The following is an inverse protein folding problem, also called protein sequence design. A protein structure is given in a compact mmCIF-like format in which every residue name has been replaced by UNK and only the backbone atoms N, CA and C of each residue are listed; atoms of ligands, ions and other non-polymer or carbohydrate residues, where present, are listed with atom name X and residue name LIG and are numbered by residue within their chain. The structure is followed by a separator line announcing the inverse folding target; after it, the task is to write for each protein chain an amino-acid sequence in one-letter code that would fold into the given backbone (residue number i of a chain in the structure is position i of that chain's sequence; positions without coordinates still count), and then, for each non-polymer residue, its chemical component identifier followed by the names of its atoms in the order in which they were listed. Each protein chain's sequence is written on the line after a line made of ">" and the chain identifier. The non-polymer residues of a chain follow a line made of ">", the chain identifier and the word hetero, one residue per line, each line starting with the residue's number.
data_IF_030995499846
#
_entry.id   IF_030995499846
#
_cell.length_a   1.000
_cell.length_b   1.000
_cell.length_c   1.000
_cell.angle_alpha   90.00
_cell.angle_beta   90.00
_cell.angle_gamma   90.00
#
_symmetry.space_group_name_H-M   'P 1'
#
loop_
_entity.id
_entity.type
_entity.pdbx_description
1 polymer ?
#
# COMPACT_ATOMS: atom_id res chain seq x y z
N UNK A 1 0.95 -3.89 -15.30
CA UNK A 1 -0.73 -3.42 -16.01
C UNK A 1 -0.52 -2.37 -14.89
N UNK A 2 -1.38 -1.47 -14.98
CA UNK A 2 -2.33 0.02 -14.83
C UNK A 2 -2.70 -0.37 -13.77
N UNK A 3 -2.95 0.37 -12.65
CA UNK A 3 -3.74 -0.21 -10.96
C UNK A 3 -4.64 1.02 -11.27
N UNK A 4 -6.15 0.36 -11.72
CA UNK A 4 -7.17 0.94 -11.03
C UNK A 4 -7.74 1.03 -9.74
N UNK A 5 -6.84 0.45 -8.79
CA UNK A 5 -7.33 0.43 -7.34
C UNK A 5 -8.07 -0.86 -7.10
N UNK A 6 -8.34 -1.53 -5.65
CA UNK A 6 -9.04 -2.29 -5.36
C UNK A 6 -9.93 -2.15 -3.99
N UNK A 7 -10.45 -3.10 -3.94
CA UNK A 7 -11.98 -3.02 -3.32
C UNK A 7 -11.38 -3.49 -1.72
N UNK A 8 -12.35 -3.18 -0.45
CA UNK A 8 -11.45 -4.49 0.08
C UNK A 8 -12.33 -5.49 0.15
N UNK A 9 -11.78 -6.53 -0.24
CA UNK A 9 -12.53 -7.75 0.19
C UNK A 9 -14.01 -8.05 0.32
N UNK A 10 -14.37 -7.69 1.56
CA UNK A 10 -15.79 -7.47 1.88
C UNK A 10 -16.45 -6.69 0.72
N UNK A 11 -16.37 -5.48 0.38
CA UNK A 11 -16.81 -5.10 -0.65
C UNK A 11 -17.28 -5.29 -1.59
N UNK A 12 -15.99 -5.74 -2.09
CA UNK A 12 -16.14 -6.35 -3.84
C UNK A 12 -17.03 -7.79 -3.89
N UNK A 13 -16.71 -8.44 -2.50
CA UNK A 13 -18.07 -9.39 -2.77
C UNK A 13 -19.19 -9.15 -2.94
N UNK A 14 -19.75 -8.45 -2.11
CA UNK A 14 -21.04 -7.29 -2.16
C UNK A 14 -21.58 -6.79 -3.35
N UNK A 15 -20.54 -6.04 -4.29
CA UNK A 15 -20.70 -5.74 -5.65
C UNK A 15 -20.60 -6.46 -6.38
N UNK A 16 -20.02 -7.68 -6.57
CA UNK A 16 -20.18 -8.57 -7.48
C UNK A 16 -21.21 -9.21 -7.34
N UNK A 17 -21.77 -9.87 -6.15
CA UNK A 17 -23.29 -10.12 -5.75
C UNK A 17 -24.35 -9.21 -6.08
N UNK A 18 -23.95 -7.97 -6.28
CA UNK A 18 -25.18 -6.93 -6.84
C UNK A 18 -24.98 -6.73 -8.54
N UNK A 19 -23.80 -7.09 -8.82
CA UNK A 19 -24.13 -7.17 -10.44
C UNK A 19 -24.03 -8.13 -10.79
N UNK A 20 -24.43 -9.16 -10.10
CA UNK A 20 -24.58 -10.53 -10.45
C UNK A 20 -24.20 -11.10 -11.53
N UNK A 21 -22.48 -10.27 -11.48
CA UNK A 21 -21.26 -11.26 -11.96
C UNK A 21 -20.04 -10.58 -11.25
N UNK A 22 -19.03 -11.87 -11.11
CA UNK A 22 -17.79 -11.94 -10.47
C UNK A 22 -16.72 -10.93 -11.68
N UNK A 23 -16.70 -10.96 -12.85
CA UNK A 23 -16.20 -10.06 -13.31
C UNK A 23 -16.50 -8.87 -14.02
N UNK A 24 -17.99 -8.26 -13.84
CA UNK A 24 -18.81 -7.34 -13.89
C UNK A 24 -18.08 -5.86 -13.16
N UNK A 25 -17.20 -6.37 -11.94
CA UNK A 25 -16.88 -4.88 -11.18
C UNK A 25 -15.61 -4.73 -12.31
N UNK A 26 -14.83 -4.89 -12.30
CA UNK A 26 -13.69 -5.16 -13.68
C UNK A 26 -14.12 -4.93 -14.75
N UNK A 27 -14.63 -5.01 -15.58
CA UNK A 27 -15.31 -4.48 -16.88
C UNK A 27 -16.05 -3.70 -16.88
N UNK A 28 -16.76 -3.11 -16.03
CA UNK A 28 -17.00 -1.42 -15.71
C UNK A 28 -16.26 -0.63 -16.03
N UNK A 29 -15.19 -0.70 -14.34
CA UNK A 29 -14.07 -0.04 -14.35
C UNK A 29 -13.10 -0.11 -15.15
N UNK A 30 -13.04 -0.97 -16.54
CA UNK A 30 -11.88 -1.15 -17.21
C UNK A 30 -12.46 -0.21 -18.31
N UNK A 31 -14.10 -0.16 -18.46
CA UNK A 31 -14.68 1.20 -19.17
C UNK A 31 -14.89 2.24 -19.28
N UNK A 32 -14.85 2.68 -17.49
CA UNK A 32 -14.06 4.16 -17.29
C UNK A 32 -12.98 4.16 -17.22
N UNK A 33 -12.31 3.39 -17.22
CA UNK A 33 -10.23 3.92 -17.30
C UNK A 33 -10.05 4.50 -18.51
N UNK A 34 -11.25 4.68 -19.84
CA UNK A 34 -10.77 5.47 -20.77
C UNK A 34 -10.39 6.91 -21.18
N UNK A 35 -11.56 7.12 -19.96
CA UNK A 35 -11.56 8.49 -19.45
C UNK A 35 -10.87 9.14 -18.66
N UNK A 36 -9.62 8.54 -18.37
CA UNK A 36 -8.80 8.65 -17.11
C UNK A 36 -9.75 8.49 -15.78
N UNK A 37 -10.76 8.12 -15.48
CA UNK A 37 -11.31 8.31 -14.26
C UNK A 37 -11.32 7.16 -13.27
N UNK A 38 -10.61 6.97 -12.49
CA UNK A 38 -10.32 5.82 -11.78
C UNK A 38 -11.52 6.08 -10.05
N UNK A 39 -12.65 5.79 -10.82
CA UNK A 39 -13.76 6.06 -10.08
C UNK A 39 -14.43 4.71 -8.90
N UNK A 40 -14.53 4.76 -8.08
CA UNK A 40 -15.78 3.58 -7.33
C UNK A 40 -16.82 3.37 -8.01
N UNK A 41 -17.52 1.92 -8.11
CA UNK A 41 -18.62 2.06 -8.11
C UNK A 41 -19.63 2.47 -7.08
N UNK A 42 -20.74 3.52 -7.58
CA UNK A 42 -22.06 4.09 -6.37
C UNK A 42 -22.07 3.22 -5.35
N UNK A 43 -21.64 4.07 -4.23
CA UNK A 43 -21.81 3.52 -2.73
C UNK A 43 -20.88 2.16 -2.29
N UNK A 44 -19.93 2.52 -3.51
CA UNK A 44 -18.54 1.32 -2.84
C UNK A 44 -17.17 2.53 -2.65
N UNK A 45 -16.12 2.05 -2.14
CA UNK A 45 -15.09 2.57 -2.31
C UNK A 45 -14.07 1.84 -2.43
N UNK A 46 -13.31 2.49 -2.73
CA UNK A 46 -11.35 1.79 -3.18
C UNK A 46 -11.06 1.39 -1.61
N UNK A 47 -10.23 0.49 -1.64
CA UNK A 47 -9.71 0.87 0.04
C UNK A 47 -8.95 1.55 0.17
N UNK A 48 -8.83 2.48 1.57
CA UNK A 48 -8.07 3.57 1.95
C UNK A 48 -6.59 3.85 1.25
N UNK A 49 -5.68 2.74 1.20
CA UNK A 49 -4.27 3.13 0.23
C UNK A 49 -4.51 3.15 -1.12
N UNK A 50 -5.72 3.00 -1.98
CA UNK A 50 -5.60 2.55 -3.28
C UNK A 50 -5.94 4.33 -3.22
N UNK A 51 -6.85 4.94 -2.46
CA UNK A 51 -7.17 6.00 -2.70
C UNK A 51 -6.04 7.35 -2.38
N UNK A 52 -4.82 7.09 -2.09
CA UNK A 52 -3.68 7.75 -1.83
C UNK A 52 -2.21 6.96 -2.45
N UNK A 53 -2.57 5.90 -3.38
CA UNK A 53 -1.08 5.34 -3.88
C UNK A 53 -0.26 6.57 -5.26
N UNK A 54 0.68 6.73 -4.90
CA UNK A 54 1.25 7.90 -6.05
C UNK A 54 1.62 7.10 -7.41
N UNK A 55 1.74 5.76 -7.52
CA UNK A 55 2.12 4.53 -8.54
C UNK A 55 1.13 3.83 -9.00
N UNK A 56 0.36 4.59 -9.32
CA UNK A 56 -1.37 3.68 -10.94
C UNK A 56 -0.30 3.35 -11.71
N UNK A 57 0.91 3.06 -12.35
CA UNK A 57 1.30 3.00 -13.43
C UNK A 57 2.89 2.03 -12.96
N UNK A 58 3.18 0.83 -13.63
CA UNK A 58 4.26 -0.13 -13.67
C UNK A 58 5.64 0.81 -14.05
N UNK A 59 6.17 1.09 -13.20
CA UNK A 59 7.73 1.60 -13.55
C UNK A 59 8.53 0.39 -14.01
N UNK A 60 8.82 -0.49 -13.34
CA UNK A 60 9.73 -1.60 -13.09
C UNK A 60 9.23 -2.73 -13.85
N UNK A 61 8.69 -3.10 -15.06
CA UNK A 61 8.22 -4.13 -15.90
C UNK A 61 8.61 -3.70 -16.93
N UNK A 62 9.34 -5.14 -17.48
CA UNK A 62 9.25 -5.63 -18.99
C UNK A 62 8.20 -5.49 -20.37
N UNK A 63 7.30 -5.80 -19.10
CA UNK A 63 5.95 -5.61 -19.99
C UNK A 63 4.90 -4.79 -19.38
N UNK A 64 4.68 -3.69 -19.39
CA UNK A 64 3.30 -3.24 -18.89
C UNK A 64 1.77 -2.85 -20.07
N UNK A 65 0.86 -3.26 -19.31
CA UNK A 65 -0.39 -3.12 -20.13
C UNK A 65 -1.16 -1.64 -19.38
N UNK A 66 -1.14 -0.16 -20.47
CA UNK A 66 -1.90 0.40 -20.13
C UNK A 66 -3.56 0.30 -20.61
N UNK A 67 -3.81 1.28 -18.97
CA UNK A 67 -5.68 0.82 -18.90
C UNK A 67 -6.00 2.50 -19.05
N UNK A 68 -5.36 3.23 -18.47
CA UNK A 68 -5.84 4.83 -17.79
C UNK A 68 -5.50 5.24 -19.43
N UNK A 69 -7.02 6.40 -19.63
CA UNK A 69 -6.85 6.92 -20.91
C UNK A 69 -6.75 6.39 -22.56
N UNK A 70 -6.86 4.69 -22.36
CA UNK A 70 -7.15 4.00 -23.75
C UNK A 70 -8.46 3.91 -23.21
N UNK A 71 -9.21 3.35 -24.54
CA UNK A 71 -10.24 2.35 -25.21
C UNK A 71 -10.26 1.25 -25.03
N UNK A 72 -10.13 0.32 -24.05
CA UNK A 72 -10.07 -1.41 -23.81
C UNK A 72 -11.08 -1.75 -24.66
N UNK A 73 -12.07 -1.36 -25.05
CA UNK A 73 -13.30 -2.46 -26.27
C UNK A 73 -12.42 -1.85 -27.21
N UNK A 74 -11.86 -0.83 -28.00
CA UNK A 74 -11.14 -0.71 -29.05
C UNK A 74 -9.55 -1.92 -29.16
N UNK A 75 -8.80 -1.11 -28.58
CA UNK A 75 -7.26 -1.44 -28.23
C UNK A 75 -6.83 -1.70 -27.07
N UNK A 76 -5.51 -2.82 -26.95
CA UNK A 76 -4.83 -2.58 -25.83
C UNK A 76 -3.44 -1.93 -26.00
N UNK A 77 -3.11 -0.98 -25.14
CA UNK A 77 -1.77 -0.25 -24.79
C UNK A 77 -0.53 -1.42 -24.74
N UNK A 78 0.24 -1.74 -25.28
CA UNK A 78 1.33 -2.70 -24.54
C UNK A 78 2.62 -1.97 -24.81
N UNK A 79 3.24 -1.56 -23.93
CA UNK A 79 4.82 -0.80 -23.69
C UNK A 79 5.60 -1.76 -23.28
N UNK A 80 7.04 -1.55 -23.67
CA UNK A 80 7.85 -2.46 -23.22
C UNK A 80 9.30 -1.51 -23.47
N UNK A 81 9.93 -1.91 -22.06
CA UNK A 81 11.40 -1.64 -21.61
C UNK A 81 12.28 -2.04 -22.20
N UNK A 82 12.22 -3.49 -22.49
CA UNK A 82 13.57 -4.21 -22.89
C UNK A 82 13.32 -4.84 -24.46
N UNK A 83 12.58 -4.86 -25.23
CA UNK A 83 12.32 -5.43 -26.28
C UNK A 83 11.40 -4.39 -26.98
N UNK A 84 11.67 -3.86 -28.88
CA UNK A 84 10.41 -3.50 -29.44
C UNK A 84 9.53 -4.56 -29.58
N UNK A 85 7.98 -4.27 -29.15
CA UNK A 85 7.17 -5.73 -29.16
C UNK A 85 6.91 -5.85 -30.72
N UNK A 86 7.20 -6.91 -31.06
CA UNK A 86 6.75 -7.65 -32.42
C UNK A 86 5.38 -7.82 -32.67
N UNK A 87 5.44 -7.52 -34.05
CA UNK A 87 3.60 -7.98 -34.11
C UNK A 87 3.56 -9.32 -33.42
N UNK A 88 2.89 -9.14 -32.40
CA UNK A 88 2.56 -10.50 -31.84
C UNK A 88 1.31 -11.41 -32.56
N UNK A 89 1.43 -12.11 -33.01
CA UNK A 89 0.58 -13.18 -33.78
C UNK A 89 0.04 -14.28 -32.91
N UNK A 90 -0.92 -13.64 -31.95
CA UNK A 90 -1.67 -14.44 -30.85
C UNK A 90 -1.93 -15.79 -31.96
N UNK A 91 -2.16 -16.79 -31.80
CA UNK A 91 -2.67 -17.79 -32.96
C UNK A 91 -4.04 -17.96 -33.48
N UNK A 92 -4.91 -16.82 -33.59
CA UNK A 92 -6.42 -17.05 -33.52
C UNK A 92 -6.79 -15.42 -33.75
N UNK A 93 -6.17 -14.57 -33.89
CA UNK A 93 -6.79 -13.54 -34.33
C UNK A 93 -5.50 -12.31 -35.38
N UNK A 94 -5.91 -11.28 -36.26
CA UNK A 94 -5.18 -10.56 -37.05
C UNK A 94 -5.42 -9.28 -36.11
N UNK A 95 -4.44 -9.06 -35.88
CA UNK A 95 -4.38 -7.72 -34.60
C UNK A 95 -4.05 -7.06 -35.56
N UNK A 96 -4.36 -5.63 -35.72
CA UNK A 96 -3.68 -4.47 -36.36
C UNK A 96 -3.06 -3.73 -35.47
N UNK A 97 -1.08 -4.14 -35.41
CA UNK A 97 -0.81 -3.67 -34.58
C UNK A 97 0.14 -1.66 -35.38
N UNK A 98 -0.93 -0.55 -34.33
CA UNK A 98 0.27 0.36 -34.88
C UNK A 98 0.77 0.37 -33.51
N UNK A 99 1.97 1.49 -33.75
CA UNK A 99 3.30 2.09 -32.80
C UNK A 99 2.83 3.56 -32.87
N UNK A 100 2.77 3.72 -31.55
CA UNK A 100 2.20 5.33 -31.40
C UNK A 100 2.12 5.84 -29.90
N UNK A 101 1.95 7.08 -29.41
CA UNK A 101 1.81 7.89 -28.17
C UNK A 101 0.32 7.88 -28.06
N UNK A 102 -0.29 7.44 -27.07
CA UNK A 102 -1.75 7.98 -26.89
C UNK A 102 -1.43 9.20 -25.58
N UNK A 103 -2.01 10.51 -26.23
CA UNK A 103 -2.08 11.59 -25.74
C UNK A 103 -2.35 11.85 -24.39
N UNK A 104 -4.01 11.11 -24.70
CA UNK A 104 -4.93 11.07 -23.77
C UNK A 104 -4.28 10.37 -21.97
N UNK A 105 -3.37 9.73 -22.83
CA UNK A 105 -2.92 8.43 -21.51
C UNK A 105 -1.98 8.96 -20.45
N UNK A 106 -1.32 10.10 -20.74
CA UNK A 106 -0.27 11.14 -19.89
C UNK A 106 -0.95 11.95 -19.14
N UNK A 107 -2.26 12.52 -20.01
CA UNK A 107 -3.21 13.73 -18.72
C UNK A 107 -3.90 12.71 -18.03
N UNK A 108 -4.13 11.60 -18.44
CA UNK A 108 -5.04 10.93 -17.34
C UNK A 108 -4.34 10.61 -15.86
N UNK A 109 -3.19 9.77 -16.38
CA UNK A 109 -2.27 9.66 -15.17
C UNK A 109 -1.64 11.09 -14.52
N UNK A 110 -1.26 11.51 -15.28
CA UNK A 110 -0.73 12.95 -14.40
C UNK A 110 -2.12 13.66 -13.38
N UNK A 111 -3.26 13.18 -13.81
CA UNK A 111 -4.75 13.71 -13.17
C UNK A 111 -4.58 13.00 -12.13
N UNK A 112 -4.49 11.71 -12.52
CA UNK A 112 -4.74 11.00 -11.38
C UNK A 112 -3.89 10.93 -10.09
N UNK A 113 -2.24 10.68 -10.63
CA UNK A 113 -1.10 11.22 -9.24
C UNK A 113 -1.33 12.59 -8.55
N UNK A 114 -2.26 13.06 -9.53
CA UNK A 114 -1.75 14.69 -8.74
C UNK A 114 -3.29 14.32 -7.27
N UNK A 115 -4.24 14.30 -7.98
CA UNK A 115 -5.39 13.99 -6.74
C UNK A 115 -5.33 12.97 -6.00
N UNK A 116 -4.23 12.10 -6.19
CA UNK A 116 -3.69 10.98 -4.98
C UNK A 116 -3.00 11.33 -3.98
N UNK A 117 -2.26 12.18 -4.76
CA UNK A 117 -0.77 12.84 -3.99
C UNK A 117 -1.72 14.15 -2.97
N UNK A 118 -2.67 15.00 -3.72
CA UNK A 118 -3.02 15.87 -3.04
C UNK A 118 -4.08 14.63 -1.52
N UNK A 119 -5.03 13.76 -1.69
CA UNK A 119 -5.85 13.09 -1.24
C UNK A 119 -4.82 12.37 0.53
N UNK A 120 -3.38 11.79 0.13
CA UNK A 120 -2.30 11.62 0.50
C UNK A 120 -1.88 12.35 1.91
N UNK A 121 -1.52 13.55 1.21
CA UNK A 121 -1.13 14.83 1.92
C UNK A 121 -1.97 15.13 2.76
N UNK A 122 -3.66 15.55 2.71
CA UNK A 122 -4.18 15.50 2.95
C UNK A 122 -4.48 14.79 4.45
N UNK A 123 -4.56 13.40 4.33
CA UNK A 123 -3.87 12.10 5.11
C UNK A 123 -3.20 11.86 5.85
N UNK A 124 -1.93 12.24 5.32
CA UNK A 124 -0.55 12.48 6.32
C UNK A 124 -0.92 13.84 7.44
N UNK A 125 -1.33 14.92 7.13
CA UNK A 125 -1.76 16.09 7.72
C UNK A 125 -2.20 15.66 8.86
N UNK A 126 -3.60 15.29 8.38
CA UNK A 126 -4.93 14.63 9.56
C UNK A 126 -3.58 14.08 10.73
N UNK A 127 -2.77 12.82 10.17
CA UNK A 127 -2.40 11.84 11.15
C UNK A 127 -1.43 12.28 11.96
N UNK A 128 -0.43 13.39 11.37
CA UNK A 128 0.43 14.33 12.04
C UNK A 128 -0.58 15.45 13.46
N UNK A 129 -1.25 15.91 12.75
CA UNK A 129 -2.75 16.26 13.80
C UNK A 129 -2.87 15.99 15.28
N UNK A 130 -2.72 14.98 14.46
CA UNK A 130 -3.78 13.51 15.69
C UNK A 130 -2.87 12.84 16.68
N UNK A 131 -1.21 12.81 16.13
CA UNK A 131 -0.08 12.03 16.83
C UNK A 131 0.92 13.11 17.02
N UNK A 132 1.06 13.65 18.14
CA UNK A 132 1.67 14.74 18.50
C UNK A 132 2.44 14.10 19.18
N UNK A 133 2.63 13.18 19.96
CA UNK A 133 3.06 12.27 21.43
C UNK A 133 2.91 10.91 21.51
N UNK A 134 3.92 10.16 22.53
CA UNK A 134 3.58 8.54 22.20
C UNK A 134 2.47 8.07 23.23
N UNK A 135 1.31 9.01 24.33
CA UNK A 135 0.18 8.62 24.27
C UNK A 135 -1.00 8.95 23.28
N UNK A 136 -0.87 9.70 22.40
CA UNK A 136 -1.90 9.86 21.11
C UNK A 136 -1.12 8.62 19.80
N UNK A 137 -0.22 8.18 19.54
CA UNK A 137 0.76 7.27 19.09
C UNK A 137 -0.16 5.82 19.80
N UNK A 138 -0.09 5.96 20.89
CA UNK A 138 -0.42 4.33 21.53
C UNK A 138 -2.07 4.73 21.70
N UNK A 139 -3.18 5.88 21.53
CA UNK A 139 -4.64 5.95 21.05
C UNK A 139 -4.66 5.07 19.72
N UNK A 140 -4.02 5.45 18.62
CA UNK A 140 -3.83 5.00 17.15
C UNK A 140 -3.93 3.47 17.13
N UNK A 141 -3.47 3.32 18.18
CA UNK A 141 -3.52 1.47 18.70
C UNK A 141 -4.13 0.52 19.94
N UNK A 142 -5.09 1.96 20.27
CA UNK A 142 -5.59 1.33 21.45
C UNK A 142 -6.70 -0.31 21.65
N UNK A 143 -7.19 -0.08 20.19
CA UNK A 143 -7.86 -1.04 19.67
C UNK A 143 -7.21 -2.78 19.68
N UNK A 144 -6.10 -2.49 19.48
CA UNK A 144 -5.41 -3.60 18.98
C UNK A 144 -5.25 -4.79 19.50
N UNK A 145 -5.85 -5.68 18.81
CA UNK A 145 -6.39 -7.20 19.91
C UNK A 145 -4.43 -8.09 19.46
N UNK A 146 -3.31 -7.36 19.19
CA UNK A 146 -1.76 -8.42 18.68
C UNK A 146 -2.69 -9.74 17.85
N UNK A 147 -3.20 -9.74 17.53
CA UNK A 147 -3.20 -10.95 16.48
C UNK A 147 -2.66 -11.42 15.34
N UNK A 148 -1.96 -10.34 15.16
CA UNK A 148 -0.91 -10.39 14.40
C UNK A 148 -0.73 -10.42 12.76
N UNK A 149 -2.57 -10.57 12.31
CA UNK A 149 -2.73 -11.20 11.07
C UNK A 149 -2.29 -9.26 10.06
N UNK A 150 -2.04 -8.11 10.58
CA UNK A 150 -1.29 -6.91 9.71
C UNK A 150 0.16 -7.35 9.47
N UNK A 151 0.62 -8.64 10.36
CA UNK A 151 2.13 -8.73 10.07
C UNK A 151 2.07 -10.03 9.04
N UNK A 152 1.18 -10.89 8.91
CA UNK A 152 1.04 -12.02 7.57
C UNK A 152 0.85 -11.13 6.83
N UNK A 153 -0.21 -10.83 6.45
CA UNK A 153 -0.47 -9.46 5.65
C UNK A 153 0.32 -8.89 4.98
N UNK A 154 1.52 -8.45 5.25
CA UNK A 154 2.47 -7.31 4.85
C UNK A 154 3.46 -8.50 3.79
N UNK A 155 3.52 -8.31 2.72
CA UNK A 155 4.46 -8.36 2.00
C UNK A 155 5.87 -8.40 2.45
N UNK A 156 6.29 -7.23 2.57
CA UNK A 156 7.54 -6.66 3.59
C UNK A 156 8.19 -7.51 5.05
N UNK A 157 6.89 -8.05 5.32
CA UNK A 157 7.27 -8.90 6.97
C UNK A 157 7.64 -10.24 6.38
N UNK A 158 8.80 -10.55 6.23
CA UNK A 158 9.49 -11.74 5.74
C UNK A 158 10.22 -12.47 6.97
N UNK A 159 10.68 -12.20 8.29
CA UNK A 159 11.44 -12.93 9.11
C UNK A 159 11.04 -14.04 9.69
N UNK A 160 11.76 -14.94 9.12
CA UNK A 160 11.98 -16.36 9.35
C UNK A 160 11.15 -16.31 11.37
N UNK A 161 11.68 -15.59 11.95
CA UNK A 161 11.24 -15.96 13.50
C UNK A 161 11.05 -14.72 13.75
N UNK A 162 9.92 -14.14 14.24
CA UNK A 162 9.48 -12.87 15.07
C UNK A 162 9.68 -13.25 16.39
N UNK A 163 10.52 -11.91 16.99
CA UNK A 163 10.83 -12.17 18.27
C UNK A 163 8.98 -12.12 19.47
N UNK A 164 8.16 -11.67 18.79
CA UNK A 164 6.51 -11.69 19.44
C UNK A 164 5.88 -12.44 19.37
N UNK A 165 6.60 -13.63 18.53
CA UNK A 165 5.74 -14.78 18.40
C UNK A 165 6.69 -16.00 19.10
N UNK A 166 7.93 -15.54 19.99
CA UNK A 166 8.95 -16.43 20.78
C UNK A 166 8.23 -16.55 22.09
N UNK A 167 9.13 -16.88 23.10
CA UNK A 167 8.72 -16.96 24.80
C UNK A 167 9.07 -15.73 25.29
N UNK A 168 10.05 -15.03 24.36
CA UNK A 168 9.99 -13.99 24.87
C UNK A 168 9.62 -12.62 25.68
N UNK A 169 8.66 -12.26 24.70
CA UNK A 169 6.87 -11.91 24.91
C UNK A 169 5.89 -12.73 25.21
N UNK A 170 6.08 -13.58 25.39
CA UNK A 170 5.17 -14.63 25.90
C UNK A 170 5.65 -14.58 27.85
N UNK A 171 5.13 -13.51 28.51
CA UNK A 171 4.87 -13.26 29.82
C UNK A 171 4.55 -14.55 30.89
N UNK A 172 5.15 -14.95 31.79
CA UNK A 172 4.33 -15.79 32.91
C UNK A 172 3.21 -14.62 33.20
N UNK A 173 2.05 -15.31 34.05
CA UNK A 173 0.77 -14.94 34.44
C UNK A 173 1.14 -13.99 35.86
N UNK A 174 2.33 -14.37 36.30
CA UNK A 174 2.65 -13.66 37.20
C UNK A 174 3.47 -12.47 37.29
N UNK A 175 4.00 -12.17 36.20
CA UNK A 175 4.72 -11.05 35.59
C UNK A 175 3.63 -10.14 35.74
N UNK A 176 2.51 -10.47 35.07
CA UNK A 176 0.73 -9.73 35.18
C UNK A 176 0.83 -9.03 36.15
N UNK A 177 0.90 -10.07 37.24
CA UNK A 177 0.17 -9.54 38.60
C UNK A 177 0.91 -8.64 38.53
N UNK A 178 2.45 -8.70 39.07
CA UNK A 178 3.51 -8.24 39.55
C UNK A 178 3.54 -6.36 39.07
N UNK A 179 3.34 -6.52 37.26
CA UNK A 179 2.77 -5.21 36.27
C UNK A 179 2.13 -4.53 37.36
N UNK A 180 0.42 -5.14 37.71
CA UNK A 180 -0.81 -4.74 37.66
C UNK A 180 -0.39 -3.84 39.52
N UNK A 181 -0.02 -4.45 40.41
CA UNK A 181 0.92 -4.15 41.39
C UNK A 181 1.30 -3.41 41.48
N UNK A 182 2.58 -2.83 40.61
CA UNK A 182 3.37 -1.69 40.70
C UNK A 182 2.87 -0.56 39.42
N UNK A 183 1.96 -0.98 38.99
CA UNK A 183 1.20 0.35 37.89
C UNK A 183 -0.18 0.52 38.47
N UNK A 184 -1.06 0.29 39.15
CA UNK A 184 -1.98 0.03 39.68
C UNK A 184 -2.91 -0.59 38.21
N UNK A 185 -2.38 -0.56 37.01
CA UNK A 185 -3.21 -1.51 35.73
C UNK A 185 -1.99 -1.72 35.06
N UNK A 186 -2.61 -2.65 33.88
CA UNK A 186 -1.96 -3.14 33.10
C UNK A 186 -2.64 -3.30 31.47
N UNK A 187 -2.16 -2.79 30.21
CA UNK A 187 -2.78 -2.98 29.64
C UNK A 187 -2.86 -4.51 28.66
N UNK A 188 -3.69 -4.70 28.16
CA UNK A 188 -3.64 -5.79 27.70
C UNK A 188 -4.57 -5.67 26.44
N UNK A 189 -3.79 -6.39 24.96
CA UNK A 189 -2.36 -7.36 25.04
C UNK A 189 -1.46 -6.08 25.87
N UNK A 190 -0.27 -6.56 26.35
CA UNK A 190 0.67 -6.32 26.57
C UNK A 190 1.60 -5.47 25.18
N UNK A 191 2.94 -4.32 25.52
CA UNK A 191 3.23 -4.91 24.73
C UNK A 191 2.99 -4.01 23.00
N UNK A 192 1.95 -3.74 22.70
CA UNK A 192 1.31 -2.91 22.26
C UNK A 192 2.00 -2.12 21.49
N UNK A 193 2.80 -1.21 21.66
CA UNK A 193 3.75 -0.29 21.01
C UNK A 193 4.58 -0.75 20.91
N UNK A 194 5.48 -1.69 21.45
CA UNK A 194 6.82 -1.98 20.79
C UNK A 194 6.70 -3.09 19.88
N UNK A 195 5.15 -3.09 19.82
CA UNK A 195 5.11 -4.42 18.05
C UNK A 195 4.89 -3.49 17.28
N UNK A 196 3.96 -2.76 17.51
CA UNK A 196 4.18 -1.51 16.29
C UNK A 196 5.31 -0.87 15.99
N UNK A 197 6.57 -0.48 17.15
CA UNK A 197 7.19 0.31 17.06
C UNK A 197 8.32 -0.41 15.95
N UNK A 198 8.77 -1.82 16.72
CA UNK A 198 9.66 -3.10 16.09
C UNK A 198 9.37 -2.95 14.35
N UNK A 199 8.15 -3.64 14.02
CA UNK A 199 7.41 -3.27 12.88
C UNK A 199 7.94 -2.76 11.81
N UNK A 200 7.62 -0.89 12.59
CA UNK A 200 7.57 -0.16 12.00
C UNK A 200 9.30 -0.15 11.64
N UNK A 201 10.49 0.12 12.54
CA UNK A 201 11.45 0.20 12.47
C UNK A 201 12.50 -1.11 11.77
N UNK A 202 11.69 -2.00 11.11
CA UNK A 202 12.14 -3.04 10.34
C UNK A 202 11.71 -2.69 9.10
N UNK A 203 10.69 -2.19 8.67
CA UNK A 203 9.75 -1.91 7.14
C UNK A 203 9.82 -0.48 6.46
N UNK A 204 9.97 1.05 7.45
CA UNK A 204 9.59 1.79 7.41
C UNK A 204 10.08 2.29 6.34
N UNK A 205 11.40 2.45 5.67
CA UNK A 205 12.48 2.55 4.52
C UNK A 205 11.79 2.03 3.33
N UNK A 206 11.33 0.35 3.36
CA UNK A 206 10.54 -0.12 2.32
C UNK A 206 9.08 -0.47 1.84
N UNK A 207 8.02 0.25 3.15
CA UNK A 207 7.09 0.22 3.40
C UNK A 207 6.57 1.42 2.19
N UNK A 208 5.70 0.56 0.78
CA UNK A 208 5.15 1.12 -0.26
C UNK A 208 3.26 1.87 0.14
N UNK A 209 3.21 1.69 1.11
CA UNK A 209 1.52 1.48 1.34
C UNK A 209 0.69 1.34 1.13
N UNK A 210 1.12 -0.21 0.31
CA UNK A 210 -0.09 -1.10 0.26
C UNK A 210 -1.08 -1.46 1.28
N UNK A 211 -2.35 -1.10 1.27
CA UNK A 211 -3.28 -1.10 2.78
C UNK A 211 -3.87 -2.28 3.36
N UNK A 212 -2.44 -3.41 2.33
CA UNK A 212 -2.89 -4.88 3.27
C UNK A 212 -2.91 -5.04 4.58
N UNK A 213 -1.78 -4.53 5.63
CA UNK A 213 -2.20 -4.35 6.79
C UNK A 213 -3.35 -3.75 7.78
N UNK A 214 -3.87 -2.61 6.69
CA UNK A 214 -4.88 -2.12 7.56
C UNK A 214 -6.06 -3.01 7.38
N UNK A 215 -6.67 -3.66 5.77
CA UNK A 215 -7.47 -4.86 5.91
C UNK A 215 -7.40 -5.70 6.25
N UNK A 216 -6.34 -6.18 6.60
CA UNK A 216 -6.29 -7.47 7.55
C UNK A 216 -6.57 -7.57 9.00
N UNK A 217 -6.94 -5.72 9.16
CA UNK A 217 -6.99 -5.39 10.50
C UNK A 217 -8.32 -5.51 11.07
N UNK A 218 -8.93 -6.81 12.13
CA UNK A 218 -10.18 -7.15 12.62
C UNK A 218 -11.06 -5.87 13.28
N UNK A 219 -9.66 -5.26 13.24
CA UNK A 219 -10.62 -4.05 14.61
C UNK A 219 -10.16 -2.13 13.67
N UNK A 220 -10.16 -2.34 12.19
CA UNK A 220 -10.13 -1.60 11.70
C UNK A 220 -9.02 -0.53 11.98
N UNK A 221 -7.41 -0.60 12.47
CA UNK A 221 -6.86 0.46 12.44
C UNK A 221 -6.06 0.59 11.18
N UNK A 222 -5.89 1.57 11.33
CA UNK A 222 -5.40 2.11 10.21
C UNK A 222 -3.48 1.66 9.74
N UNK A 223 -3.44 0.93 10.13
CA UNK A 223 -1.92 0.33 10.39
C UNK A 223 -1.13 0.78 9.14
N UNK A 224 -1.62 0.52 7.85
CA UNK A 224 -1.14 1.42 5.81
C UNK A 224 -0.89 2.57 6.42
N UNK A 225 -1.99 3.22 7.14
CA UNK A 225 -1.70 5.15 6.87
C UNK A 225 -0.68 5.59 7.89
N UNK A 226 -0.35 4.89 8.92
CA UNK A 226 0.48 5.34 10.40
C UNK A 226 1.87 5.03 9.58
N UNK A 227 1.66 3.94 8.97
CA UNK A 227 3.53 3.35 8.59
C UNK A 227 3.62 4.47 7.24
N UNK A 228 3.09 4.11 6.23
CA UNK A 228 3.16 5.10 5.47
C UNK A 228 3.32 7.23 5.48
N UNK A 229 2.95 7.26 6.32
CA UNK A 229 2.88 8.53 7.23
C UNK A 229 4.28 8.73 7.98
N UNK A 230 4.67 7.76 8.36
CA UNK A 230 6.30 7.92 8.77
C UNK A 230 7.38 7.27 7.75
N UNK A 231 6.76 6.49 7.10
CA UNK A 231 7.71 6.25 6.02
C UNK A 231 8.02 7.21 4.76
N UNK A 232 7.21 8.11 5.17
CA UNK A 232 7.44 9.18 4.06
C UNK A 232 8.79 10.29 4.38
N UNK A 233 8.58 10.40 5.80
CA UNK A 233 9.49 11.39 6.18
C UNK A 233 11.19 10.52 6.24
N UNK A 234 11.42 8.92 6.79
CA UNK A 234 12.15 8.04 6.57
C UNK A 234 12.85 8.06 5.15
N UNK A 235 11.75 7.88 4.22
CA UNK A 235 12.45 7.61 2.86
C UNK A 235 13.03 8.73 2.54
N UNK A 236 12.27 9.87 2.76
CA UNK A 236 12.87 11.42 1.91
C UNK A 236 13.99 11.76 2.77
N UNK A 237 14.17 11.66 3.77
CA UNK A 237 16.01 11.02 4.49
C UNK A 237 16.74 10.83 4.03
N UNK A 238 16.55 9.22 3.42
CA UNK A 238 18.01 8.67 2.50
C UNK A 238 17.59 8.33 1.26
N UNK A 239 16.82 9.57 0.51
CA UNK A 239 16.53 9.96 -0.60
C UNK A 239 15.97 8.41 -1.34
N UNK A 240 15.19 7.74 -0.39
CA UNK A 240 15.40 6.21 -0.88
C UNK A 240 13.34 6.13 -1.42
N UNK A 241 13.41 5.72 -2.48
CA UNK A 241 12.24 5.55 -2.76
C UNK A 241 12.32 3.90 -3.04
N UNK A 242 11.03 2.91 -2.51
CA UNK A 242 11.21 1.45 -2.37
C UNK A 242 10.68 0.65 -3.56
N UNK A 243 12.01 0.00 -4.06
CA UNK A 243 11.73 -0.90 -5.48
C UNK A 243 11.73 0.20 -6.53
N UNK A 244 12.32 1.05 -6.48
CA UNK A 244 12.65 1.78 -7.61
C UNK A 244 14.04 1.49 -8.70
N UNK A 245 14.88 0.65 -7.95
CA UNK A 245 15.83 -0.17 -8.49
C UNK A 245 16.64 -1.65 -8.02
N UNK A 246 16.83 -2.44 -8.11
CA UNK A 246 17.54 -3.40 -7.27
C UNK A 246 18.62 -3.64 -6.98
N UNK A 247 19.24 -2.61 -7.74
CA UNK A 247 21.15 -2.32 -7.83
C UNK A 247 21.09 -1.27 -6.63
N UNK A 248 19.82 -0.67 -5.82
CA UNK A 248 20.05 0.16 -4.51
C UNK A 248 19.91 -0.54 -3.56
N UNK A 249 21.31 -0.32 -2.70
CA UNK A 249 21.08 -0.95 -1.57
C UNK A 249 20.01 -0.41 -0.55
N UNK A 250 19.52 -0.89 0.48
CA UNK A 250 18.16 -1.04 1.58
C UNK A 250 19.13 0.27 2.82
N UNK A 251 18.31 1.42 2.88
CA UNK A 251 18.94 2.46 3.69
C UNK A 251 19.84 1.39 5.20
N UNK A 252 18.89 1.03 5.58
CA UNK A 252 19.23 -0.29 6.74
C UNK A 252 20.35 -1.44 6.98
N UNK A 253 20.51 -1.57 5.80
CA UNK A 253 21.43 -2.32 5.12
C UNK A 253 23.20 -1.63 4.76
N UNK A 254 23.19 -0.62 4.69
CA UNK A 254 24.38 0.36 4.26
C UNK A 254 24.71 1.07 5.53
N UNK A 255 25.79 2.27 5.26
CA UNK A 255 26.21 3.03 5.80
C UNK A 255 26.83 4.01 5.16
N UNK A 256 26.60 5.26 5.07
CA UNK A 256 26.91 6.52 4.88
C UNK A 256 27.32 7.37 5.50
N UNK A 257 28.52 7.85 5.30
CA UNK A 257 29.49 8.93 6.08
C UNK A 257 28.65 10.21 6.67
N UNK A 258 28.21 10.45 5.36
CA UNK A 258 27.65 11.81 5.20
C UNK A 258 25.82 11.68 5.06
N UNK A 259 25.44 10.74 5.82
CA UNK A 259 23.93 10.71 5.18
C UNK A 259 22.94 11.46 5.93
N UNK A 260 23.58 11.63 7.11
CA UNK A 260 22.40 12.49 8.03
C UNK A 260 22.90 14.00 8.57
N UNK A 261 24.08 14.52 7.85
CA UNK A 261 24.71 15.67 8.09
C UNK A 261 23.48 16.63 7.98
N UNK A 262 22.86 16.63 6.36
CA UNK A 262 21.54 17.86 6.00
C UNK A 262 20.66 17.54 7.28
N UNK A 263 20.28 17.26 8.39
CA UNK A 263 19.15 17.11 8.83
C UNK A 263 19.29 17.88 10.38
#
# INVERSE_FOLDING_TARGET
>A
MDCLGTYEVTDFVALARSLGDVAAPSVEALAKAKDGAVIPHDGYQFRPACRICEQPVPTNADIAIGLLGVDTGREILVESSKFQVPSFTLERATWNVEHGTISARSTAIDRLVAERTAARDARFAELRAAVTDVPGLLAQFATCLRCYNCMEACPICYCKECIFKTATFDHASESYLRWAGRKGAVRMPTDTLLFHLTRLNHMVASCVGCGACTGACPSDIPVGDIFRTVGQKVQAMFDYVPGRSLDEPLPLATFKENELLAL
#
